data_IF_472922402353
#
_entry.id   IF_472922402353
#
_cell.length_a   1.000
_cell.length_b   1.000
_cell.length_c   1.000
_cell.angle_alpha   90.00
_cell.angle_beta   90.00
_cell.angle_gamma   90.00
#
_symmetry.space_group_name_H-M   'P 1'
#
loop_
_entity.id
_entity.type
_entity.pdbx_description
1 polymer ?
#
# COMPACT_ATOMS: atom_id res chain seq x y z
N UNK A 1 25.75 11.68 -20.10
CA UNK A 1 24.43 10.89 -20.03
C UNK A 1 23.66 10.80 -18.43
N UNK A 2 22.53 11.33 -17.98
CA UNK A 2 21.46 11.76 -17.19
C UNK A 2 21.89 10.00 -16.56
N UNK A 3 21.66 10.17 -15.36
CA UNK A 3 21.49 8.79 -14.19
C UNK A 3 20.15 7.79 -14.69
N UNK A 4 19.40 8.32 -14.72
CA UNK A 4 18.15 8.22 -15.14
C UNK A 4 18.09 7.42 -16.63
N UNK A 5 18.84 8.13 -17.45
CA UNK A 5 19.06 7.64 -18.56
C UNK A 5 20.00 6.40 -19.31
N UNK A 6 20.75 6.36 -18.20
CA UNK A 6 21.55 5.09 -18.33
C UNK A 6 20.46 3.89 -17.63
N UNK A 7 19.51 3.74 -16.54
CA UNK A 7 18.93 2.82 -16.30
C UNK A 7 17.99 2.78 -17.20
N UNK A 8 17.54 3.63 -18.33
CA UNK A 8 16.24 3.21 -18.96
C UNK A 8 17.36 2.48 -20.23
N UNK A 9 18.45 2.83 -20.71
CA UNK A 9 19.02 2.32 -21.41
C UNK A 9 19.18 0.64 -21.39
N UNK A 10 19.58 0.52 -19.76
CA UNK A 10 20.16 -0.85 -19.73
C UNK A 10 18.54 -2.16 -19.59
N UNK A 11 17.41 -1.26 -19.80
CA UNK A 11 16.53 -2.35 -19.61
C UNK A 11 16.17 -2.75 -20.84
N UNK A 12 16.44 -2.73 -22.04
CA UNK A 12 15.76 -3.72 -23.16
C UNK A 12 15.92 -4.80 -23.24
N UNK A 13 17.30 -5.40 -22.87
CA UNK A 13 17.32 -6.93 -22.46
C UNK A 13 16.49 -7.23 -21.31
N UNK A 14 15.85 -6.92 -20.53
CA UNK A 14 14.88 -7.46 -19.66
C UNK A 14 13.87 -7.64 -20.08
N UNK A 15 12.85 -8.36 -19.68
CA UNK A 15 11.23 -8.86 -19.53
C UNK A 15 10.48 -8.13 -18.19
N UNK A 16 11.16 -7.82 -17.21
CA UNK A 16 10.38 -7.05 -16.47
C UNK A 16 11.45 -6.19 -15.81
N UNK A 17 10.93 -4.81 -15.38
CA UNK A 17 11.43 -4.08 -14.29
C UNK A 17 11.11 -4.14 -12.49
N UNK A 18 11.50 -4.65 -12.21
CA UNK A 18 11.79 -3.83 -10.24
C UNK A 18 12.32 -2.85 -10.05
N UNK A 19 11.25 -1.49 -9.47
CA UNK A 19 11.62 -0.34 -9.01
C UNK A 19 11.97 -0.42 -7.39
N UNK A 20 12.93 -0.92 -6.66
CA UNK A 20 12.86 -0.05 -5.40
C UNK A 20 12.98 1.21 -5.08
N UNK A 21 12.22 2.16 -4.50
CA UNK A 21 12.17 3.65 -4.27
C UNK A 21 11.13 3.98 -2.93
N UNK A 22 11.53 5.00 -2.60
CA UNK A 22 10.73 5.43 -1.00
C UNK A 22 11.76 6.42 -0.46
N UNK A 23 11.63 6.18 0.77
CA UNK A 23 12.51 7.05 1.69
C UNK A 23 13.94 6.51 2.25
N UNK A 24 14.70 7.59 2.52
CA UNK A 24 16.06 7.43 3.54
C UNK A 24 15.84 7.76 4.77
N UNK A 25 15.70 6.88 5.85
CA UNK A 25 15.85 7.09 7.19
C UNK A 25 17.58 7.10 7.85
N UNK A 26 18.13 7.02 6.93
CA UNK A 26 19.87 6.73 7.05
C UNK A 26 20.18 7.72 8.91
N UNK A 27 20.26 6.83 9.70
CA UNK A 27 20.78 7.92 10.72
C UNK A 27 22.31 8.36 10.94
N UNK A 28 22.95 8.26 10.15
CA UNK A 28 24.46 8.59 9.95
C UNK A 28 24.76 9.41 9.12
N UNK A 29 23.81 9.48 7.82
CA UNK A 29 24.29 10.62 6.72
C UNK A 29 22.74 11.42 6.28
N UNK A 30 23.18 12.40 7.43
CA UNK A 30 22.20 13.76 7.56
C UNK A 30 21.89 14.25 6.24
N UNK A 31 22.65 14.13 5.35
CA UNK A 31 22.58 14.57 4.00
C UNK A 31 21.62 14.00 2.82
N UNK A 32 21.76 12.80 3.28
CA UNK A 32 20.55 11.53 2.41
C UNK A 32 19.36 11.54 3.05
N UNK A 33 19.12 12.11 4.27
CA UNK A 33 17.85 11.62 5.32
C UNK A 33 16.77 12.23 4.21
N UNK A 34 15.41 11.75 4.35
CA UNK A 34 14.33 12.06 3.55
C UNK A 34 13.09 11.70 4.79
N UNK A 35 13.73 11.04 5.81
CA UNK A 35 12.81 11.04 6.90
C UNK A 35 13.31 10.37 7.80
N UNK A 36 12.36 10.24 9.21
CA UNK A 36 12.94 9.45 10.51
C UNK A 36 12.79 10.82 11.49
N UNK A 37 13.74 10.23 12.84
CA UNK A 37 13.68 11.37 13.57
C UNK A 37 14.41 13.12 13.19
N UNK A 38 13.68 14.12 13.75
CA UNK A 38 14.38 15.37 13.40
C UNK A 38 13.97 15.72 12.13
N UNK A 39 13.86 14.73 11.08
CA UNK A 39 13.40 15.21 9.70
C UNK A 39 11.38 14.81 8.98
N UNK A 40 11.38 15.97 8.67
CA UNK A 40 9.98 15.88 8.51
C UNK A 40 9.32 16.14 7.04
N UNK A 41 8.86 15.68 6.46
CA UNK A 41 8.59 16.42 4.99
C UNK A 41 7.08 16.96 4.75
N UNK A 42 6.47 17.51 4.35
CA UNK A 42 5.55 18.31 3.91
C UNK A 42 4.82 17.91 3.02
N UNK A 43 5.17 16.86 2.43
CA UNK A 43 4.29 15.92 0.73
C UNK A 43 4.49 14.34 1.39
N UNK A 44 3.40 14.71 0.51
CA UNK A 44 3.94 12.63 0.70
C UNK A 44 4.15 11.64 -0.49
N UNK A 45 4.01 13.00 -1.64
CA UNK A 45 4.93 11.90 -2.91
C UNK A 45 6.23 11.14 -2.82
N UNK A 46 6.71 10.63 -3.81
CA UNK A 46 7.84 10.12 -3.74
C UNK A 46 8.81 11.34 -3.88
N UNK A 47 9.77 10.89 -3.25
CA UNK A 47 10.78 12.29 -3.20
C UNK A 47 11.67 12.26 -4.22
N UNK A 48 12.13 13.48 -4.61
CA UNK A 48 13.44 14.07 -5.98
C UNK A 48 12.99 13.25 -7.02
N UNK A 49 13.66 12.87 -7.51
CA UNK A 49 13.22 11.79 -9.30
C UNK A 49 13.47 11.01 -9.05
N UNK A 50 12.38 10.08 -8.10
CA UNK A 50 11.93 9.01 -7.89
C UNK A 50 10.96 8.29 -9.56
N UNK A 51 9.95 9.42 -8.91
CA UNK A 51 8.91 9.26 -9.88
C UNK A 51 8.89 9.69 -11.31
N UNK A 52 9.79 10.59 -11.95
CA UNK A 52 10.23 10.93 -13.04
C UNK A 52 11.12 9.70 -13.87
N UNK A 53 11.99 8.79 -13.01
CA UNK A 53 12.45 7.49 -13.66
C UNK A 53 11.39 6.97 -13.39
N UNK A 54 10.58 6.25 -12.93
CA UNK A 54 9.38 5.49 -12.88
C UNK A 54 8.72 5.33 -14.60
N UNK A 55 8.49 6.93 -14.63
CA UNK A 55 7.70 7.11 -15.93
C UNK A 55 8.36 7.01 -16.97
N UNK A 56 9.99 7.27 -16.93
CA UNK A 56 10.75 6.64 -18.02
C UNK A 56 10.99 5.81 -18.39
N UNK A 57 11.09 4.74 -17.48
CA UNK A 57 10.86 3.39 -17.38
C UNK A 57 9.53 2.51 -18.15
N UNK A 58 8.47 3.05 -17.39
CA UNK A 58 7.51 2.54 -17.85
C UNK A 58 6.76 3.45 -19.50
N UNK A 59 7.79 4.29 -19.80
CA UNK A 59 7.67 4.47 -21.55
C UNK A 59 8.15 3.60 -22.26
N UNK A 60 9.37 2.61 -21.50
CA UNK A 60 9.51 1.62 -22.38
C UNK A 60 8.82 0.70 -22.86
N UNK A 61 7.49 0.50 -22.26
CA UNK A 61 6.56 -0.32 -22.52
C UNK A 61 6.46 -1.47 -21.79
N UNK A 62 7.80 -2.06 -21.03
CA UNK A 62 8.16 -2.76 -19.74
C UNK A 62 7.43 -2.85 -18.62
N UNK A 63 6.81 -4.60 -18.45
CA UNK A 63 5.94 -4.42 -17.02
C UNK A 63 7.15 -3.86 -15.77
N UNK A 64 6.39 -3.06 -14.87
CA UNK A 64 6.71 -2.55 -13.85
C UNK A 64 6.91 -2.73 -12.57
N UNK A 65 6.76 -3.40 -11.69
CA UNK A 65 6.73 -3.58 -10.03
C UNK A 65 7.33 -2.49 -9.28
N UNK A 66 6.55 -1.97 -8.54
CA UNK A 66 6.83 -0.57 -7.66
C UNK A 66 6.99 -1.53 -6.50
N UNK A 67 8.34 -1.47 -5.70
CA UNK A 67 8.52 -1.44 -4.53
C UNK A 67 8.63 -0.41 -3.57
N UNK A 68 7.73 -0.29 -2.74
CA UNK A 68 8.17 1.20 -2.09
C UNK A 68 8.65 0.72 -0.78
N UNK A 69 9.53 1.26 -0.21
CA UNK A 69 10.07 1.21 1.12
C UNK A 69 10.14 2.77 2.21
N UNK A 70 9.70 2.65 3.07
CA UNK A 70 9.31 3.74 3.69
C UNK A 70 8.52 3.57 5.19
N UNK A 71 8.85 4.43 5.97
CA UNK A 71 8.25 4.19 7.04
C UNK A 71 6.92 5.70 7.38
N UNK A 72 6.44 6.09 6.54
CA UNK A 72 5.12 6.26 6.28
C UNK A 72 4.46 6.12 5.08
N UNK A 73 3.26 6.80 4.87
CA UNK A 73 2.63 6.41 3.71
C UNK A 73 2.99 7.18 2.73
N UNK A 74 3.19 6.76 1.36
CA UNK A 74 3.26 7.66 0.53
C UNK A 74 2.36 7.60 -0.22
N UNK A 75 1.94 8.46 -1.18
CA UNK A 75 1.17 8.87 -1.97
C UNK A 75 1.30 9.62 -3.11
N UNK A 76 1.34 8.26 -3.99
CA UNK A 76 1.02 9.10 -5.69
C UNK A 76 0.46 7.88 -6.38
N UNK A 77 -0.65 8.61 -6.79
CA UNK A 77 -1.77 8.30 -7.74
C UNK A 77 -1.12 7.85 -9.04
N UNK A 78 -0.77 8.55 -9.60
CA UNK A 78 0.29 7.99 -10.75
C UNK A 78 0.54 6.83 -10.61
N UNK A 79 1.23 6.08 -10.01
CA UNK A 79 2.06 4.87 -9.82
C UNK A 79 0.52 4.16 -9.62
N UNK A 80 -0.55 4.00 -9.17
CA UNK A 80 -2.07 3.56 -9.22
C UNK A 80 -1.91 3.21 -10.45
N UNK A 81 -2.66 4.27 -11.25
CA UNK A 81 -2.76 4.08 -12.95
C UNK A 81 -1.98 3.66 -13.69
N UNK A 82 -0.65 3.56 -13.72
CA UNK A 82 0.21 3.65 -14.30
C UNK A 82 0.88 1.73 -14.11
N UNK A 83 1.56 2.10 -13.02
CA UNK A 83 2.68 0.59 -13.08
C UNK A 83 1.53 -0.89 -13.07
N UNK A 84 2.30 -1.96 -13.13
CA UNK A 84 1.95 -2.95 -13.21
C UNK A 84 1.22 -3.84 -12.28
N UNK A 85 2.23 -3.18 -10.96
CA UNK A 85 2.02 -3.56 -9.17
C UNK A 85 2.80 -2.74 -8.03
N UNK A 86 2.29 -2.80 -7.59
CA UNK A 86 3.29 -1.81 -6.52
C UNK A 86 2.71 -2.93 -5.18
N UNK A 87 3.79 -3.19 -4.30
CA UNK A 87 4.24 -3.36 -2.99
C UNK A 87 4.55 -2.56 -2.09
N UNK A 88 3.88 -2.36 -1.22
CA UNK A 88 4.44 -1.80 0.27
C UNK A 88 5.19 -2.51 1.23
N UNK A 89 6.06 -2.39 1.29
CA UNK A 89 7.21 -2.90 2.21
C UNK A 89 7.39 -2.91 2.93
N UNK A 90 7.16 -1.12 3.58
CA UNK A 90 7.85 -0.54 4.81
C UNK A 90 9.31 -0.36 4.68
N UNK A 91 9.54 -0.63 6.27
CA UNK A 91 11.26 -0.78 6.44
C UNK A 91 10.77 -2.44 6.70
N UNK A 92 11.42 -3.10 5.83
CA UNK A 92 11.01 -4.94 5.84
C UNK A 92 12.50 -5.60 6.60
N UNK A 93 12.85 -5.16 7.25
CA UNK A 93 14.42 -5.33 7.71
C UNK A 93 15.27 -6.44 7.02
N UNK A 94 16.22 -6.71 7.83
CA UNK A 94 17.43 -7.53 7.54
C UNK A 94 17.17 -9.16 6.23
N UNK A 95 15.78 -9.23 6.46
CA UNK A 95 15.29 -10.37 5.20
C UNK A 95 14.78 -10.09 4.22
N UNK A 96 14.05 -8.68 4.28
CA UNK A 96 13.04 -7.44 3.54
C UNK A 96 13.89 -8.19 2.13
N UNK A 97 14.58 -8.15 1.71
CA UNK A 97 15.33 -8.27 -0.19
C UNK A 97 14.91 -10.18 -0.08
N UNK A 98 15.08 -10.93 0.34
CA UNK A 98 14.25 -12.23 0.27
C UNK A 98 13.46 -12.52 0.09
N UNK A 99 12.40 -12.16 1.38
CA UNK A 99 10.84 -11.84 1.43
C UNK A 99 10.42 -11.36 -0.21
N UNK A 100 10.90 -10.29 -0.54
CA UNK A 100 10.18 -9.30 -1.64
C UNK A 100 10.56 -10.02 -2.80
N UNK A 101 11.53 -11.06 -2.80
CA UNK A 101 12.27 -11.49 -3.91
C UNK A 101 11.24 -13.43 -3.83
N UNK A 102 11.04 -13.66 -3.11
CA UNK A 102 9.87 -14.68 -3.00
C UNK A 102 8.17 -14.51 -3.61
N UNK A 103 7.93 -13.24 -3.22
CA UNK A 103 6.73 -12.78 -3.52
C UNK A 103 6.91 -12.59 -5.01
N UNK A 104 7.66 -11.68 -5.45
CA UNK A 104 7.57 -11.23 -7.02
C UNK A 104 7.86 -12.53 -7.72
N UNK A 105 8.20 -13.54 -7.37
CA UNK A 105 8.72 -15.00 -8.01
C UNK A 105 7.25 -16.02 -7.85
N UNK A 106 6.77 -15.60 -6.77
CA UNK A 106 5.31 -16.06 -6.29
C UNK A 106 5.84 -17.19 -5.89
N UNK A 107 6.49 -17.23 -5.15
CA UNK A 107 7.07 -18.63 -4.00
C UNK A 107 6.04 -18.41 -2.94
N UNK A 108 6.12 -17.38 -2.69
CA UNK A 108 5.14 -16.84 -1.07
C UNK A 108 3.96 -16.31 -2.16
N UNK A 109 2.82 -16.32 -1.61
CA UNK A 109 1.37 -15.59 -1.90
C UNK A 109 1.34 -14.59 -0.63
N UNK A 110 1.50 -13.40 -0.63
CA UNK A 110 1.44 -12.37 0.07
C UNK A 110 0.11 -12.32 1.02
N UNK A 111 -0.20 -11.99 2.02
CA UNK A 111 -1.31 -11.81 2.67
C UNK A 111 -1.67 -10.59 3.51
N UNK A 112 -0.47 -9.84 3.29
CA UNK A 112 -0.44 -8.26 4.24
C UNK A 112 -1.61 -7.21 4.11
N UNK A 113 -2.34 -6.87 4.87
CA UNK A 113 -2.93 -5.67 4.79
C UNK A 113 -2.89 -4.19 5.42
N UNK A 114 -2.74 -3.03 4.51
CA UNK A 114 -2.92 -2.00 4.99
C UNK A 114 -2.79 -1.90 6.38
N UNK A 115 -2.06 -1.18 6.93
CA UNK A 115 -2.58 -1.52 8.46
C UNK A 115 -2.74 0.44 8.86
N UNK A 116 -3.01 0.91 7.74
CA UNK A 116 -3.98 2.20 7.66
C UNK A 116 -4.07 2.58 6.23
N UNK A 117 -4.57 3.57 6.12
CA UNK A 117 -5.33 4.32 5.17
C UNK A 117 -4.53 5.29 4.92
N UNK A 118 -3.97 5.18 2.96
CA UNK A 118 -3.29 5.60 2.53
C UNK A 118 -4.42 7.03 2.10
N UNK A 119 -4.05 8.04 2.10
CA UNK A 119 -4.45 9.64 1.77
C UNK A 119 -4.42 9.78 0.07
N UNK A 120 -5.12 10.12 -0.36
CA UNK A 120 -4.99 10.51 -1.77
C UNK A 120 -3.86 11.30 -2.28
N UNK A 121 -4.01 12.42 -0.68
CA UNK A 121 -2.63 13.58 -1.10
C UNK A 121 -2.75 14.00 0.36
N UNK A 122 -1.80 15.03 0.48
CA UNK A 122 -1.64 15.65 2.01
C UNK A 122 -2.90 16.33 2.22
N UNK A 123 -3.95 16.78 1.54
CA UNK A 123 -5.19 17.80 1.38
C UNK A 123 -6.12 16.88 2.24
N UNK A 124 -5.91 15.65 2.13
CA UNK A 124 -7.05 14.46 2.75
C UNK A 124 -6.54 14.04 3.60
N UNK A 125 -5.37 14.66 4.59
CA UNK A 125 -5.51 14.54 6.16
C UNK A 125 -6.86 15.04 6.72
N UNK A 126 -7.39 14.13 7.99
CA UNK A 126 -6.60 13.26 8.65
C UNK A 126 -7.75 11.66 7.50
N UNK A 127 -6.81 11.14 7.20
CA UNK A 127 -7.26 9.55 6.47
C UNK A 127 -7.50 8.38 7.80
N UNK A 128 -8.74 8.12 8.30
CA UNK A 128 -8.66 7.56 8.92
C UNK A 128 -9.76 6.55 8.61
N UNK A 129 -9.74 5.31 9.05
CA UNK A 129 -10.85 4.44 8.78
C UNK A 129 -12.19 4.76 9.03
N UNK A 130 -12.86 5.19 10.47
CA UNK A 130 -13.84 5.50 10.90
C UNK A 130 -14.00 7.21 10.81
N UNK A 131 -13.28 7.35 9.83
CA UNK A 131 -13.44 9.17 9.71
C UNK A 131 -15.01 9.71 9.41
N UNK A 132 -15.75 10.00 10.36
CA UNK A 132 -17.29 10.53 9.78
C UNK A 132 -17.08 11.21 8.36
N UNK A 133 -18.38 11.07 8.03
CA UNK A 133 -18.44 11.85 6.10
C UNK A 133 -18.72 13.07 6.10
N UNK A 134 -17.53 13.96 6.86
CA UNK A 134 -17.68 15.10 6.48
C UNK A 134 -17.18 15.94 5.50
N UNK A 135 -16.37 14.68 4.62
CA UNK A 135 -15.64 14.70 3.42
C UNK A 135 -17.07 14.81 2.25
N UNK A 136 -18.04 13.95 2.88
CA UNK A 136 -19.34 14.46 2.06
C UNK A 136 -19.83 15.58 1.21
N UNK A 137 -19.65 16.72 2.32
CA UNK A 137 -19.77 18.24 1.76
C UNK A 137 -18.77 18.36 1.01
N UNK A 138 -17.11 18.44 2.01
CA UNK A 138 -16.10 18.81 0.94
C UNK A 138 -15.46 18.06 -0.52
N UNK A 139 -15.95 19.02 -1.32
CA UNK A 139 -15.52 18.25 -2.84
C UNK A 139 -14.08 18.94 -3.07
N UNK A 140 -12.99 18.16 -3.31
CA UNK A 140 -11.51 18.70 -3.83
C UNK A 140 -12.12 19.21 -5.27
N UNK A 141 -11.73 20.42 -5.92
CA UNK A 141 -11.79 20.98 -7.46
C UNK A 141 -10.70 19.63 -8.17
N UNK A 142 -10.01 19.84 -7.71
CA UNK A 142 -8.76 19.12 -8.32
C UNK A 142 -8.31 17.83 -7.95
N UNK A 143 -9.00 17.02 -7.05
CA UNK A 143 -8.98 15.46 -7.16
C UNK A 143 -10.03 14.99 -6.42
N UNK A 144 -9.83 13.38 -6.36
CA UNK A 144 -10.92 12.40 -5.92
C UNK A 144 -11.56 12.73 -4.20
N UNK A 145 -12.66 12.59 -3.68
CA UNK A 145 -12.73 12.63 -1.79
C UNK A 145 -12.63 11.79 -1.41
N UNK A 146 -11.87 10.15 -2.43
CA UNK A 146 -11.60 8.98 -1.89
C UNK A 146 -10.27 8.96 -1.58
N UNK A 147 -9.69 7.95 -0.57
CA UNK A 147 -8.32 7.54 -0.12
C UNK A 147 -7.58 6.95 -1.58
N UNK A 148 -6.60 6.98 -1.14
CA UNK A 148 -5.87 6.03 -2.60
C UNK A 148 -5.58 4.70 -2.02
N UNK A 149 -5.62 4.34 -0.88
CA UNK A 149 -5.93 3.07 -0.62
C UNK A 149 -7.01 2.84 0.94
N UNK A 150 -7.92 2.37 0.95
CA UNK A 150 -8.37 2.39 2.39
C UNK A 150 -7.55 1.43 3.44
N UNK A 151 -7.83 1.70 4.77
CA UNK A 151 -7.21 0.47 5.82
C UNK A 151 -7.66 -0.69 5.54
N UNK A 152 -6.57 -1.93 5.22
CA UNK A 152 -7.07 -3.19 5.30
C UNK A 152 -7.22 -3.53 3.82
N UNK A 153 -6.72 -2.61 2.95
CA UNK A 153 -6.95 -3.25 1.68
C UNK A 153 -4.94 -4.14 1.28
N UNK A 154 -5.60 -4.86 0.93
CA UNK A 154 -4.04 -5.55 0.12
C UNK A 154 -4.77 -6.88 -0.88
N UNK A 155 -3.88 -7.27 -1.95
CA UNK A 155 -4.22 -8.06 -2.78
C UNK A 155 -3.68 -9.38 -2.79
N UNK A 156 -4.16 -10.75 -2.78
CA UNK A 156 -3.62 -12.07 -2.72
C UNK A 156 -3.50 -12.62 -4.05
N UNK A 157 -2.87 -13.70 -4.04
CA UNK A 157 -2.49 -14.39 -5.53
C UNK A 157 -4.00 -15.60 -5.86
N UNK A 158 -4.58 -15.40 -4.59
CA UNK A 158 -5.48 -16.38 -4.43
C UNK A 158 -6.94 -15.54 -4.30
N UNK A 159 -8.09 -15.83 -4.07
CA UNK A 159 -9.67 -14.96 -3.59
C UNK A 159 -9.94 -16.39 -2.73
N UNK A 160 -10.71 -14.84 -1.83
CA UNK A 160 -11.17 -15.74 -0.72
C UNK A 160 -12.98 -15.40 -0.75
N UNK A 161 -13.69 -15.97 -0.65
CA UNK A 161 -14.98 -15.61 -0.03
C UNK A 161 -15.77 -15.85 1.42
N UNK A 162 -16.53 -15.03 2.27
CA UNK A 162 -16.98 -14.95 3.27
C UNK A 162 -18.55 -15.39 3.12
N UNK A 163 -18.86 -16.32 3.97
CA UNK A 163 -20.11 -16.42 4.32
C UNK A 163 -20.82 -15.22 5.04
N UNK A 164 -22.26 -15.10 5.48
CA UNK A 164 -22.48 -13.99 5.99
C UNK A 164 -22.63 -14.18 7.76
N UNK A 165 -21.92 -13.24 8.14
CA UNK A 165 -21.62 -13.25 9.96
C UNK A 165 -23.11 -13.61 10.30
N UNK A 166 -22.59 -14.63 11.30
CA UNK A 166 -23.70 -14.37 12.30
C UNK A 166 -23.54 -14.61 13.53
N UNK A 167 -24.14 -13.73 14.61
CA UNK A 167 -24.19 -13.06 15.78
C UNK A 167 -24.94 -14.27 16.75
N UNK A 168 -24.80 -14.56 17.86
CA UNK A 168 -25.32 -15.45 18.94
C UNK A 168 -26.34 -14.47 19.56
N UNK A 169 -26.43 -13.16 19.40
CA UNK A 169 -27.44 -12.24 19.87
C UNK A 169 -27.36 -10.95 19.07
N UNK A 170 -28.45 -10.72 18.41
CA UNK A 170 -28.63 -8.95 18.02
C UNK A 170 -28.41 -8.32 19.10
N UNK A 171 -28.96 -8.25 20.62
CA UNK A 171 -28.97 -7.38 21.79
C UNK A 171 -28.02 -7.78 22.53
N UNK A 172 -27.27 -7.06 23.22
CA UNK A 172 -26.96 -7.69 24.50
C UNK A 172 -26.34 -6.06 25.50
N UNK A 173 -26.73 -6.33 26.82
CA UNK A 173 -26.09 -5.49 27.98
C UNK A 173 -24.18 -5.12 27.67
N UNK A 174 -24.12 -4.14 27.81
CA UNK A 174 -22.57 -3.93 28.71
C UNK A 174 -21.79 -4.84 29.10
N UNK A 175 -22.44 -5.94 29.94
CA UNK A 175 -21.70 -6.48 30.67
C UNK A 175 -21.74 -8.35 29.87
N UNK A 176 -22.23 -8.56 28.71
CA UNK A 176 -22.54 -9.36 27.74
C UNK A 176 -21.87 -9.25 26.84
N UNK A 177 -21.30 -10.58 26.84
CA UNK A 177 -20.59 -11.06 25.51
C UNK A 177 -21.41 -11.49 24.52
N UNK A 178 -21.00 -11.09 23.03
CA UNK A 178 -21.79 -11.79 21.79
C UNK A 178 -20.43 -12.31 20.88
N UNK A 179 -20.74 -13.38 20.64
CA UNK A 179 -19.61 -14.21 19.49
C UNK A 179 -20.66 -14.02 18.17
N UNK A 180 -19.42 -13.45 16.94
CA UNK A 180 -19.76 -13.53 15.94
C UNK A 180 -18.95 -14.75 15.57
N UNK A 181 -19.69 -15.18 14.10
CA UNK A 181 -19.22 -16.16 13.73
C UNK A 181 -19.03 -16.04 12.42
N UNK A 182 -18.15 -16.08 11.10
CA UNK A 182 -18.15 -16.59 9.77
C UNK A 182 -17.43 -17.25 9.24
N UNK A 183 -17.66 -18.08 7.88
CA UNK A 183 -16.90 -18.78 7.65
C UNK A 183 -15.94 -18.32 5.79
N UNK A 184 -14.78 -18.46 6.34
CA UNK A 184 -13.67 -17.86 4.91
C UNK A 184 -13.54 -19.29 3.90
N UNK A 185 -13.62 -18.99 3.07
CA UNK A 185 -13.60 -20.44 1.93
C UNK A 185 -12.19 -19.84 1.01
N UNK A 186 -11.10 -20.50 0.60
CA UNK A 186 -10.20 -19.99 -0.47
C UNK A 186 -10.98 -20.57 -1.85
N UNK A 187 -11.31 -19.64 -2.70
CA UNK A 187 -12.15 -20.43 -3.77
C UNK A 187 -11.09 -20.33 -4.91
N UNK A 188 -9.84 -19.80 -4.84
CA UNK A 188 -8.81 -19.76 -5.99
C UNK A 188 -8.11 -20.91 -5.61
N UNK A 189 -7.33 -21.19 -6.50
CA UNK A 189 -6.22 -22.73 -6.70
C UNK A 189 -5.25 -22.82 -6.51
N UNK A 190 -4.61 -21.42 -5.48
CA UNK A 190 -3.25 -21.47 -4.26
C UNK A 190 -3.56 -21.06 -3.16
N UNK A 191 -2.69 -22.35 -2.46
CA UNK A 191 -2.80 -21.84 -0.60
C UNK A 191 -2.45 -20.60 -0.78
N UNK A 192 -3.18 -19.58 0.46
CA UNK A 192 -3.32 -18.24 0.95
C UNK A 192 -3.37 -18.09 2.24
N UNK A 193 -3.26 -17.31 3.10
CA UNK A 193 -3.99 -16.84 4.17
C UNK A 193 -4.29 -15.47 3.98
N UNK A 194 -5.19 -15.53 4.67
CA UNK A 194 -6.52 -13.98 4.83
C UNK A 194 -6.13 -13.58 5.98
N UNK A 195 -6.47 -12.50 6.26
CA UNK A 195 -6.58 -11.85 7.46
C UNK A 195 -8.03 -11.11 7.65
N UNK A 196 -8.97 -11.50 8.63
CA UNK A 196 -10.26 -11.23 8.65
C UNK A 196 -10.20 -9.77 9.71
N UNK A 197 -10.88 -9.19 9.15
CA UNK A 197 -11.04 -7.76 9.62
C UNK A 197 -12.08 -7.46 10.58
N UNK A 198 -12.22 -7.71 11.80
CA UNK A 198 -13.86 -6.84 12.39
C UNK A 198 -13.44 -5.40 13.31
N UNK A 199 -14.57 -4.57 12.46
CA UNK A 199 -14.18 -3.01 12.67
C UNK A 199 -15.67 -2.81 13.05
N UNK A 200 -15.60 -1.45 14.45
CA UNK A 200 -16.47 -1.26 15.00
C UNK A 200 -16.52 -0.18 14.93
N UNK A 201 -17.70 0.32 13.97
CA UNK A 201 -18.36 2.01 13.69
C UNK A 201 -19.52 2.41 14.99
N UNK A 202 -18.60 3.11 15.12
CA UNK A 202 -20.02 3.46 16.77
C UNK A 202 -20.10 4.81 16.15
N UNK A 203 -20.62 5.43 14.99
CA UNK A 203 -20.91 6.58 14.73
C UNK A 203 -21.60 6.15 13.24
N UNK A 204 -22.84 5.41 13.04
CA UNK A 204 -23.32 5.15 11.55
C UNK A 204 -24.31 6.24 11.97
#
# INVERSE_FOLDING_TARGET
MDKIEKVVSSINDHDVVVVVVGENPLRYDRKGKTTGENVARSSLNLFGQQLEMIQKIKMTGKPVIVVLVNGRPISEPWLVDNVDAIIEAWEPGAMGGQALAEIVMGKINPSGKLPITIPYSVGHLQAIYDHKPSAYRHKFVDAPTMNLFEFGFGLSYTSFDYSDPVLTKSKISDDETVLLSVNVSNTGQREGKEIVQMLSLIHI
#
